data_IF_597382868970
#
_entry.id   IF_597382868970
#
_cell.length_a   1.000
_cell.length_b   1.000
_cell.length_c   1.000
_cell.angle_alpha   90.00
_cell.angle_beta   90.00
_cell.angle_gamma   90.00
#
_symmetry.space_group_name_H-M   'P 1'
#
loop_
_entity.id
_entity.type
_entity.pdbx_description
1 polymer ?
#
# COMPACT_ATOMS: atom_id res chain seq x y z
N UNK A 1 -7.71 5.19 24.35
CA UNK A 1 -6.58 4.53 25.08
C UNK A 1 -5.66 5.07 24.68
N UNK A 2 -4.64 5.31 25.96
CA UNK A 2 -3.08 5.73 25.53
C UNK A 2 -2.25 4.46 24.77
N UNK A 3 -1.65 4.76 23.65
CA UNK A 3 -0.66 3.77 23.45
C UNK A 3 0.57 3.19 24.71
N UNK A 4 1.27 2.18 24.18
CA UNK A 4 1.96 1.65 25.51
C UNK A 4 1.76 1.88 26.53
N UNK A 5 0.13 1.78 27.16
CA UNK A 5 -0.59 1.61 28.35
C UNK A 5 -0.75 0.17 28.38
N UNK A 6 -1.04 -0.50 29.77
CA UNK A 6 -1.70 -2.00 29.42
C UNK A 6 -1.58 -2.13 31.15
N UNK A 7 -3.11 -1.97 31.50
CA UNK A 7 -3.87 -2.22 32.76
C UNK A 7 -3.44 -0.60 33.54
N UNK A 8 -3.19 0.49 33.03
CA UNK A 8 -2.61 1.72 33.95
C UNK A 8 -1.52 1.97 33.66
N UNK A 9 -0.44 1.15 33.79
CA UNK A 9 0.64 0.74 33.84
C UNK A 9 1.23 1.85 32.22
N UNK A 10 2.15 2.87 32.26
CA UNK A 10 2.98 3.09 31.25
C UNK A 10 4.31 1.83 30.75
N UNK A 11 4.14 1.51 29.74
CA UNK A 11 5.06 -0.04 29.58
C UNK A 11 6.17 0.62 28.71
N UNK A 12 5.89 1.52 27.73
CA UNK A 12 7.40 2.43 26.98
C UNK A 12 6.70 3.46 26.14
N UNK A 13 7.95 4.22 25.95
CA UNK A 13 7.97 5.73 24.96
C UNK A 13 7.69 4.82 23.61
N UNK A 14 7.18 5.55 22.75
CA UNK A 14 6.78 5.36 21.14
C UNK A 14 8.07 6.25 21.07
N UNK A 15 8.92 5.95 20.15
CA UNK A 15 10.13 6.70 19.35
C UNK A 15 9.62 7.23 18.08
N UNK A 16 8.65 6.15 17.68
CA UNK A 16 8.22 7.24 15.88
C UNK A 16 6.81 6.18 15.98
N UNK A 17 6.10 6.42 15.30
CA UNK A 17 5.26 5.65 14.07
C UNK A 17 5.36 5.98 13.03
N UNK A 18 4.86 5.30 11.93
CA UNK A 18 5.20 5.14 10.79
C UNK A 18 3.78 4.35 9.94
N UNK A 19 3.04 6.08 9.68
CA UNK A 19 1.91 5.74 8.61
C UNK A 19 2.44 5.14 7.36
N UNK A 20 1.46 4.19 6.88
CA UNK A 20 1.21 3.75 5.60
C UNK A 20 0.65 4.36 4.68
N UNK A 21 1.22 4.97 3.26
CA UNK A 21 0.06 5.59 2.23
C UNK A 21 0.10 4.91 1.15
N UNK A 22 -0.59 4.88 0.49
CA UNK A 22 -0.34 4.80 -1.02
C UNK A 22 0.79 5.74 -1.79
N UNK A 23 1.59 5.79 -2.29
CA UNK A 23 2.74 6.39 -3.27
C UNK A 23 2.41 6.19 -4.58
N UNK A 24 2.15 7.02 -5.34
CA UNK A 24 1.92 6.84 -6.89
C UNK A 24 2.88 7.97 -7.89
N UNK A 25 3.21 7.41 -9.14
CA UNK A 25 3.31 8.80 -9.93
C UNK A 25 1.83 9.67 -10.62
N UNK A 26 2.04 10.86 -10.45
CA UNK A 26 0.82 11.94 -11.28
C UNK A 26 0.52 11.69 -12.34
N UNK A 27 1.23 11.99 -12.98
CA UNK A 27 1.91 12.02 -14.46
C UNK A 27 1.05 10.66 -15.10
N UNK A 28 2.19 9.54 -14.37
CA UNK A 28 1.46 8.35 -15.01
C UNK A 28 -0.70 7.60 -14.94
N UNK A 29 -0.68 8.39 -13.66
CA UNK A 29 -2.40 8.10 -13.15
C UNK A 29 -3.22 8.98 -13.76
N UNK A 30 -2.77 10.37 -14.94
CA UNK A 30 -3.40 11.08 -15.63
C UNK A 30 -3.14 10.40 -16.96
N UNK A 31 -2.10 9.83 -17.34
CA UNK A 31 -1.43 8.91 -18.95
C UNK A 31 -2.76 8.11 -18.89
N UNK A 32 -2.92 6.73 -17.84
CA UNK A 32 -4.18 6.32 -17.56
C UNK A 32 -5.34 6.81 -17.64
N UNK A 33 -5.90 7.93 -17.93
CA UNK A 33 -7.00 8.29 -17.92
C UNK A 33 -7.42 8.77 -16.55
N UNK A 34 -6.89 8.69 -15.84
CA UNK A 34 -7.73 9.74 -14.32
C UNK A 34 -7.07 10.91 -13.80
N UNK A 35 -8.03 11.39 -13.17
CA UNK A 35 -7.84 12.87 -13.21
C UNK A 35 -7.58 12.86 -11.20
N UNK A 36 -8.28 11.93 -10.55
CA UNK A 36 -7.87 12.05 -9.48
C UNK A 36 -7.50 10.25 -8.92
N UNK A 37 -7.10 9.92 -8.27
CA UNK A 37 -6.46 8.46 -7.43
C UNK A 37 -7.86 8.10 -6.83
N UNK A 38 -8.33 7.37 -7.59
CA UNK A 38 -9.32 6.41 -6.94
C UNK A 38 -9.79 6.15 -5.50
N UNK A 39 -10.85 6.22 -4.76
CA UNK A 39 -11.08 6.19 -3.43
C UNK A 39 -11.30 5.46 -3.10
N UNK A 40 -11.65 4.42 -4.15
CA UNK A 40 -12.05 3.03 -3.45
C UNK A 40 -11.68 1.58 -4.29
N UNK A 41 -11.93 0.84 -3.82
CA UNK A 41 -10.98 -0.30 -4.42
C UNK A 41 -11.29 -1.10 -5.24
N UNK A 42 -12.37 -0.63 -6.16
CA UNK A 42 -12.99 -1.47 -7.55
C UNK A 42 -12.17 -0.32 -8.30
N UNK A 43 -12.36 1.38 -8.15
CA UNK A 43 -11.66 1.86 -9.07
C UNK A 43 -10.47 1.79 -8.66
N UNK A 44 -9.65 1.68 -7.78
CA UNK A 44 -8.44 1.42 -8.01
C UNK A 44 -7.76 -0.04 -8.59
N UNK A 45 -8.78 -0.85 -8.53
CA UNK A 45 -8.55 -2.59 -9.43
C UNK A 45 -8.36 -1.61 -11.19
N UNK A 46 -9.15 -0.78 -11.15
CA UNK A 46 -9.47 -0.11 -13.02
C UNK A 46 -7.68 0.69 -13.20
N UNK A 47 -7.75 1.39 -12.62
CA UNK A 47 -6.70 1.76 -12.41
C UNK A 47 -5.38 1.07 -12.40
N UNK A 48 -5.15 0.63 -11.94
CA UNK A 48 -4.38 -0.17 -11.75
C UNK A 48 -3.84 -1.57 -13.10
N UNK A 49 -4.98 -1.88 -13.63
CA UNK A 49 -5.07 -2.28 -15.19
C UNK A 49 -4.89 -1.34 -16.40
N UNK A 50 -5.25 -0.30 -15.97
CA UNK A 50 -5.00 1.18 -16.95
C UNK A 50 -3.64 1.15 -17.24
N UNK A 51 -2.90 1.09 -16.26
CA UNK A 51 -1.57 1.54 -15.66
C UNK A 51 -0.73 0.37 -16.00
N UNK A 52 -0.96 -0.58 -15.94
CA UNK A 52 -0.91 -2.01 -16.96
C UNK A 52 -0.48 -1.52 -18.30
N UNK A 53 -1.67 -1.44 -18.83
CA UNK A 53 -1.41 -1.49 -20.74
C UNK A 53 -0.60 -0.21 -20.32
N UNK A 54 -0.45 0.60 -20.12
CA UNK A 54 0.43 1.67 -20.26
C UNK A 54 1.73 1.45 -19.77
N UNK A 55 1.87 -0.03 -19.46
CA UNK A 55 3.61 -0.39 -19.09
C UNK A 55 3.95 0.03 -17.95
N UNK A 56 3.06 0.61 -16.62
CA UNK A 56 3.21 1.19 -15.84
C UNK A 56 2.46 0.53 -14.50
N UNK A 57 2.94 -1.20 -14.39
CA UNK A 57 2.13 -1.85 -13.70
C UNK A 57 2.13 -1.03 -12.22
N UNK A 58 1.95 -1.37 -11.17
CA UNK A 58 1.06 -1.66 -9.89
C UNK A 58 2.75 -2.71 -9.15
N UNK A 59 3.39 -2.71 -7.92
CA UNK A 59 3.78 -3.39 -7.81
C UNK A 59 3.83 -3.64 -5.71
N UNK A 60 3.59 -4.47 -5.28
CA UNK A 60 3.06 -4.55 -3.54
C UNK A 60 3.62 -5.68 -2.98
N UNK A 61 4.63 -5.92 -1.95
CA UNK A 61 5.59 -6.41 -1.40
C UNK A 61 4.74 -7.89 -0.77
N UNK A 62 4.47 -8.93 -1.64
CA UNK A 62 3.71 -9.99 -1.17
C UNK A 62 5.01 -10.77 -0.21
N UNK A 63 5.98 -10.58 -0.42
CA UNK A 63 7.24 -11.68 0.45
C UNK A 63 7.00 -11.58 1.97
N UNK A 64 8.15 -11.63 2.69
CA UNK A 64 8.21 -11.78 4.30
C UNK A 64 8.52 -9.95 4.82
N UNK A 65 8.03 -9.02 3.90
CA UNK A 65 8.24 -7.90 4.29
C UNK A 65 7.47 -7.49 5.72
N UNK A 66 7.95 -6.77 6.94
CA UNK A 66 7.00 -7.24 8.26
C UNK A 66 6.56 -5.53 8.44
N UNK A 67 7.27 -4.59 7.20
CA UNK A 67 6.02 -2.77 7.30
C UNK A 67 4.73 -3.18 6.44
N UNK A 68 5.73 -3.09 4.71
CA UNK A 68 4.60 -2.63 3.72
C UNK A 68 3.94 -4.00 3.63
N UNK A 69 4.04 -5.12 2.99
CA UNK A 69 3.82 -6.39 2.98
C UNK A 69 2.71 -6.05 3.92
N UNK A 70 3.00 -6.57 5.27
CA UNK A 70 1.93 -6.80 6.36
C UNK A 70 0.92 -5.29 6.20
N UNK A 71 0.90 -3.96 6.14
CA UNK A 71 -0.09 -3.42 6.17
C UNK A 71 -0.81 -3.15 4.68
N UNK A 72 -0.30 -3.67 3.85
CA UNK A 72 -0.83 -4.16 2.18
C UNK A 72 -1.86 -5.26 2.51
N UNK A 73 -1.39 -6.54 3.44
CA UNK A 73 -2.39 -7.23 3.91
C UNK A 73 -3.42 -7.67 4.55
N UNK A 74 -2.91 -6.61 5.40
CA UNK A 74 -4.63 -6.20 6.57
C UNK A 74 -5.35 -5.21 6.06
N UNK A 75 -4.81 -3.99 5.47
CA UNK A 75 -5.87 -3.74 4.12
C UNK A 75 -6.70 -4.06 3.48
N UNK A 76 -6.17 -5.08 2.45
CA UNK A 76 -6.89 -6.64 1.48
C UNK A 76 -8.09 -6.86 2.66
N UNK A 77 -7.42 -7.57 3.81
CA UNK A 77 -8.27 -8.20 4.75
C UNK A 77 -9.57 -7.82 4.94
N UNK A 78 -9.46 -6.24 5.80
CA UNK A 78 -10.17 -5.43 6.88
C UNK A 78 -11.43 -4.85 5.62
N UNK A 79 -10.62 -4.47 4.65
CA UNK A 79 -11.68 -3.45 3.45
C UNK A 79 -12.56 -4.47 2.75
N UNK A 80 -12.49 -5.84 2.94
CA UNK A 80 -13.12 -6.37 2.18
C UNK A 80 -13.92 -7.09 3.76
N UNK A 81 -13.90 -6.66 5.03
CA UNK A 81 -14.72 -7.08 6.07
C UNK A 81 -14.04 -8.39 7.00
N UNK A 82 -12.93 -9.21 6.31
CA UNK A 82 -12.42 -9.97 7.08
C UNK A 82 -11.99 -9.92 8.24
N UNK A 83 -11.44 -10.34 9.02
CA UNK A 83 -11.10 -10.36 10.55
C UNK A 83 -9.70 -11.44 10.57
N UNK A 84 -8.85 -11.06 11.38
CA UNK A 84 -8.53 -12.79 11.96
C UNK A 84 -8.51 -13.53 13.05
N UNK A 85 -9.26 -12.43 13.83
CA UNK A 85 -9.69 -12.70 14.88
C UNK A 85 -10.98 -12.21 15.32
N UNK A 86 -11.73 -12.66 16.51
CA UNK A 86 -12.81 -11.29 16.55
C UNK A 86 -12.99 -10.68 17.45
N UNK A 87 -13.92 -10.40 18.23
CA UNK A 87 -13.48 -9.17 19.74
C UNK A 87 -13.42 -10.03 21.28
N UNK A 88 -13.57 -11.46 20.84
CA UNK A 88 -13.57 -12.53 22.18
C UNK A 88 -12.31 -13.02 21.88
N UNK A 89 -11.74 -12.75 21.06
CA UNK A 89 -10.27 -13.96 20.41
C UNK A 89 -10.32 -15.30 19.55
N UNK A 90 -11.76 -15.44 19.36
CA UNK A 90 -12.10 -16.55 18.48
C UNK A 90 -11.63 -16.02 17.10
N UNK A 91 -10.55 -17.16 16.70
CA UNK A 91 -10.07 -17.08 15.37
C UNK A 91 -11.41 -17.04 13.83
N UNK A 92 -11.32 -16.12 13.40
CA UNK A 92 -12.37 -15.62 12.65
C UNK A 92 -12.07 -15.83 11.16
N UNK A 93 -10.57 -16.03 10.49
CA UNK A 93 -10.14 -16.30 9.69
C UNK A 93 -10.61 -16.52 8.19
N UNK A 94 -11.30 -18.03 8.70
CA UNK A 94 -12.16 -18.65 7.34
C UNK A 94 -13.54 -17.67 7.39
N UNK A 95 -13.84 -17.08 6.49
CA UNK A 95 -15.43 -16.38 6.62
C UNK A 95 -14.90 -15.86 4.94
N UNK A 96 -16.54 -15.98 4.04
CA UNK A 96 -16.98 -15.17 3.03
C UNK A 96 -16.18 -13.77 2.88
N UNK A 97 -15.95 -13.20 3.82
CA UNK A 97 -15.41 -11.54 3.41
C UNK A 97 -14.04 -11.85 3.55
N UNK A 98 -13.10 -12.77 3.94
CA UNK A 98 -11.72 -13.31 3.70
C UNK A 98 -11.62 -14.19 1.75
N UNK A 99 -12.69 -14.43 1.68
CA UNK A 99 -12.46 -15.17 0.53
C UNK A 99 -12.69 -13.98 -0.49
N UNK A 100 -13.92 -12.96 -0.35
CA UNK A 100 -13.66 -11.84 -1.29
C UNK A 100 -12.53 -10.99 -1.68
N UNK A 101 -11.73 -10.65 0.14
CA UNK A 101 -10.53 -10.53 0.06
C UNK A 101 -9.15 -10.87 -1.04
N UNK A 102 -9.47 -12.02 -0.94
CA UNK A 102 -8.52 -13.13 -1.75
C UNK A 102 -9.06 -12.92 -3.20
N UNK A 103 -10.03 -13.05 -3.94
CA UNK A 103 -10.59 -12.75 -4.62
C UNK A 103 -10.01 -11.51 -5.47
N UNK A 104 -10.30 -10.39 -5.01
CA UNK A 104 -10.04 -8.83 -5.12
C UNK A 104 -8.37 -8.87 -5.32
N UNK A 105 -7.40 -9.62 -3.90
CA UNK A 105 -6.05 -9.61 -4.27
C UNK A 105 -5.71 -10.21 -5.52
N UNK A 106 -6.18 -11.83 -6.13
CA UNK A 106 -5.88 -12.27 -6.96
C UNK A 106 -6.20 -11.20 -8.30
N UNK A 107 -7.10 -10.59 -8.51
CA UNK A 107 -7.29 -9.59 -9.84
C UNK A 107 -6.35 -8.33 -9.64
N UNK A 108 -5.74 -7.98 -8.51
CA UNK A 108 -5.50 -7.04 -8.47
C UNK A 108 -3.75 -7.18 -8.65
N UNK A 109 -3.34 -8.72 -8.25
CA UNK A 109 -1.96 -9.47 -8.65
C UNK A 109 -1.70 -9.37 -9.93
N UNK A 110 -2.71 -9.74 -10.71
CA UNK A 110 -2.69 -9.86 -12.41
C UNK A 110 -2.06 -7.97 -12.76
N UNK A 111 -2.51 -7.17 -12.10
CA UNK A 111 -1.43 -5.79 -12.67
C UNK A 111 -0.33 -6.12 -12.43
N UNK A 112 0.35 -6.50 -11.46
CA UNK A 112 1.50 -6.25 -10.79
C UNK A 112 2.79 -6.49 -11.97
N UNK A 113 4.18 -5.93 -11.77
CA UNK A 113 5.39 -6.46 -12.10
C UNK A 113 5.69 -7.79 -11.34
N UNK A 114 6.05 -8.66 -12.07
CA UNK A 114 6.38 -9.94 -11.65
C UNK A 114 7.51 -10.25 -10.67
N UNK A 115 7.52 -11.62 -9.76
CA UNK A 115 8.69 -10.80 -8.67
C UNK A 115 8.07 -10.56 -7.14
N UNK A 116 6.84 -10.22 -7.30
CA UNK A 116 6.82 -9.29 -6.06
C UNK A 116 6.43 -10.35 -4.69
N UNK A 117 6.03 -11.57 -5.05
CA UNK A 117 5.97 -12.59 -3.93
C UNK A 117 7.08 -13.28 -3.48
N UNK A 118 8.56 -12.42 -3.79
CA UNK A 118 9.49 -12.24 -3.39
C UNK A 118 10.35 -11.18 -2.47
N UNK A 119 9.51 -10.17 -2.82
CA UNK A 119 10.19 -8.95 -2.46
C UNK A 119 9.77 -8.86 -0.77
N UNK A 120 10.71 -7.80 -0.38
CA UNK A 120 10.80 -7.31 0.98
C UNK A 120 10.32 -6.00 1.00
N UNK A 121 10.41 -5.11 1.63
CA UNK A 121 9.95 -3.78 2.07
C UNK A 121 10.67 -2.92 1.16
N UNK A 122 11.97 -3.11 1.12
CA UNK A 122 13.27 -2.36 0.46
C UNK A 122 12.79 -2.13 -1.21
N UNK A 123 12.75 -3.73 -1.73
CA UNK A 123 12.04 -4.10 -2.74
C UNK A 123 11.46 -2.85 -3.43
N UNK A 124 10.55 -2.71 -3.40
CA UNK A 124 8.80 -1.71 -3.74
C UNK A 124 9.59 -0.48 -3.81
N UNK A 125 10.78 0.19 -3.21
CA UNK A 125 11.00 1.29 -3.18
C UNK A 125 12.09 1.69 -4.36
N UNK A 126 12.85 0.71 -4.20
CA UNK A 126 13.77 0.35 -5.55
C UNK A 126 13.02 0.29 -6.58
N UNK A 127 12.66 -0.74 -7.08
CA UNK A 127 11.43 -0.21 -8.57
C UNK A 127 10.75 0.82 -8.67
N UNK A 128 10.56 1.36 -7.53
CA UNK A 128 9.50 2.62 -7.98
C UNK A 128 10.49 3.69 -8.31
N UNK A 129 11.50 3.89 -7.51
CA UNK A 129 12.25 4.82 -7.56
C UNK A 129 13.47 4.51 -8.96
N UNK A 130 13.60 3.43 -9.57
CA UNK A 130 14.08 2.73 -10.68
C UNK A 130 12.97 3.05 -11.97
N UNK A 131 11.72 3.51 -11.64
CA UNK A 131 10.57 4.02 -13.16
C UNK A 131 10.00 2.61 -13.47
N UNK A 132 10.04 1.83 -12.38
CA UNK A 132 9.56 -0.14 -13.38
C UNK A 132 8.28 0.19 -12.83
N UNK A 133 7.78 0.82 -12.21
CA UNK A 133 6.26 0.64 -11.43
C UNK A 133 5.29 2.06 -10.37
N UNK A 134 4.19 2.01 -11.03
CA UNK A 134 3.48 3.74 -11.10
C UNK A 134 3.17 3.97 -9.27
N UNK A 135 2.50 2.55 -8.36
CA UNK A 135 1.98 2.93 -7.11
C UNK A 135 2.35 1.38 -6.54
N UNK A 136 2.79 1.79 -5.30
CA UNK A 136 2.92 1.06 -3.97
C UNK A 136 2.50 1.46 -2.86
N UNK A 137 2.19 0.92 -1.65
CA UNK A 137 1.94 1.40 -0.40
C UNK A 137 2.99 0.98 0.64
N UNK A 138 3.49 2.32 1.05
CA UNK A 138 4.76 2.40 1.72
C UNK A 138 4.98 3.28 2.67
N UNK A 139 5.60 3.66 3.82
CA UNK A 139 6.24 4.88 4.20
C UNK A 139 6.44 6.04 3.72
N UNK A 140 7.07 7.16 4.07
CA UNK A 140 8.09 8.24 3.38
C UNK A 140 8.97 7.83 3.14
N UNK A 141 9.57 6.75 2.68
CA UNK A 141 11.43 6.35 2.17
C UNK A 141 10.96 6.32 1.07
N UNK A 142 10.76 6.67 -0.11
CA UNK A 142 10.14 6.16 -1.14
C UNK A 142 10.59 7.89 -1.78
N UNK A 143 9.76 8.83 -1.12
CA UNK A 143 9.70 10.11 -1.51
C UNK A 143 10.51 10.90 -0.71
N UNK A 144 10.96 10.57 0.60
CA UNK A 144 12.29 10.83 1.02
C UNK A 144 13.52 10.51 0.31
N UNK A 145 13.79 9.72 -0.24
CA UNK A 145 14.95 8.64 -0.98
C UNK A 145 14.94 10.07 -2.31
N UNK A 146 14.35 10.08 -3.14
CA UNK A 146 13.67 11.11 -4.24
C UNK A 146 13.91 12.01 -3.53
N UNK A 147 13.37 12.73 -2.51
CA UNK A 147 13.59 14.03 -2.80
C UNK A 147 15.48 14.49 -1.84
N UNK A 148 15.88 13.79 -1.51
CA UNK A 148 17.09 14.03 -0.95
C UNK A 148 18.49 13.38 -1.75
N UNK A 149 17.76 13.39 -2.97
CA UNK A 149 19.00 12.51 -3.81
C UNK A 149 18.35 13.61 -4.92
N UNK A 150 17.97 14.31 -5.20
CA UNK A 150 17.30 15.49 -6.26
C UNK A 150 18.32 15.98 -7.10
N UNK A 151 18.91 16.32 -6.29
CA UNK A 151 20.18 17.40 -6.65
C UNK A 151 21.63 16.65 -7.21
N UNK A 152 21.44 15.42 -6.83
CA UNK A 152 22.60 14.20 -7.54
C UNK A 152 22.09 13.43 -8.48
N UNK A 153 21.10 12.75 -9.01
CA UNK A 153 20.45 12.47 -9.97
C UNK A 153 18.95 13.36 -10.68
N UNK A 154 19.58 13.71 -11.68
CA UNK A 154 17.58 14.53 -12.81
C UNK A 154 16.88 13.35 -12.78
N UNK A 155 16.84 12.02 -12.67
CA UNK A 155 15.66 11.41 -12.50
C UNK A 155 15.11 11.29 -11.22
N UNK A 156 16.00 11.40 -10.64
CA UNK A 156 15.18 11.14 -9.13
C UNK A 156 14.89 12.65 -8.85
N UNK A 157 15.22 13.65 -9.20
CA UNK A 157 14.29 15.12 -9.40
C UNK A 157 12.92 14.89 -9.93
N UNK A 158 12.85 14.39 -11.20
CA UNK A 158 11.48 14.23 -12.13
C UNK A 158 10.30 13.52 -11.06
N UNK A 159 11.27 12.27 -10.54
CA UNK A 159 9.79 11.61 -9.64
C UNK A 159 9.66 11.82 -8.54
N UNK A 160 10.58 13.21 -7.65
CA UNK A 160 10.23 13.57 -6.70
C UNK A 160 8.83 14.55 -7.07
N UNK A 161 9.07 15.47 -7.97
CA UNK A 161 7.87 16.07 -8.20
C UNK A 161 7.02 15.64 -8.77
N UNK A 162 7.18 14.52 -9.05
CA UNK A 162 5.67 13.46 -9.77
C UNK A 162 4.93 12.91 -8.59
N UNK A 163 5.63 12.26 -7.78
CA UNK A 163 5.27 11.63 -6.38
C UNK A 163 4.46 12.52 -5.61
N UNK A 164 2.93 11.99 -5.73
CA UNK A 164 1.93 11.99 -4.69
C UNK A 164 1.80 11.11 -3.40
N UNK A 165 0.80 11.50 -3.27
CA UNK A 165 0.60 10.06 -1.48
C UNK A 165 -1.33 10.51 -1.48
N UNK A 166 -1.45 9.43 -1.15
CA UNK A 166 -2.95 9.19 -0.66
C UNK A 166 -3.35 8.46 0.05
N UNK A 167 -4.77 8.36 1.29
CA UNK A 167 -4.71 6.74 2.19
C UNK A 167 -4.85 5.74 1.00
N UNK A 168 -5.26 4.69 1.63
CA UNK A 168 -5.61 3.49 0.85
C UNK A 168 -6.96 3.37 0.37
N UNK A 169 -7.16 3.08 -0.68
CA UNK A 169 -8.80 2.98 -1.01
C UNK A 169 -10.00 2.12 -0.06
N UNK A 170 -10.43 2.72 0.35
CA UNK A 170 -11.96 2.30 0.66
C UNK A 170 -12.93 1.47 -0.27
N UNK A 171 -12.44 0.09 0.97
CA UNK A 171 -13.17 -1.44 0.54
C UNK A 171 -14.81 -1.28 0.48
N UNK A 172 -15.44 -2.12 0.38
CA UNK A 172 -17.25 -2.99 0.27
C UNK A 172 -17.37 -2.27 1.58
N UNK A 173 -16.56 -2.18 2.92
CA UNK A 173 -17.15 -2.34 4.37
C UNK A 173 -17.37 -0.08 4.70
N UNK A 174 -16.97 0.44 3.51
CA UNK A 174 -17.46 1.78 3.17
C UNK A 174 -16.94 2.87 4.65
N UNK A 175 -15.65 2.23 4.92
CA UNK A 175 -14.75 2.88 5.99
C UNK A 175 -13.34 3.06 5.42
N UNK A 176 -12.66 4.04 5.96
CA UNK A 176 -11.21 3.67 5.99
C UNK A 176 -10.76 2.49 7.08
N UNK A 177 -9.79 2.08 6.83
CA UNK A 177 -9.24 0.89 7.44
C UNK A 177 -7.72 0.29 6.93
N UNK A 178 -6.64 0.49 8.26
CA UNK A 178 -5.68 0.86 8.04
C UNK A 178 -5.15 0.11 9.52
N UNK A 179 -3.84 -0.64 8.78
CA UNK A 179 -2.89 -1.53 9.98
C UNK A 179 -1.77 0.13 10.87
N UNK A 180 -2.01 0.32 11.93
CA UNK A 180 -1.35 1.53 12.91
C UNK A 180 0.03 0.80 12.99
N UNK A 181 1.34 0.98 12.99
CA UNK A 181 2.55 0.47 12.85
C UNK A 181 3.17 1.37 13.66
#
# INVERSE_FOLDING_TARGET
KQYATREGKFLGLPLATIGNAIVYRESWVKEAGFSEFPKDTAGFLDLCKALKAKGHPAGFTHGHGVGDGNNYAHWLLWSHGGQMVDEAGKVTINSPETLKAIQYAQELYKTFIPGTESWLDVNNNRAFLAGEISVIANGISAYNTAKVNKDNDPKLAEIAKDIRTTNLPIGPVGKSVELFQ
#
